data_IF_674040008581
#
_entry.id   IF_674040008581
#
_cell.length_a   1.000
_cell.length_b   1.000
_cell.length_c   1.000
_cell.angle_alpha   90.00
_cell.angle_beta   90.00
_cell.angle_gamma   90.00
#
_symmetry.space_group_name_H-M   'P 1'
#
loop_
_entity.id
_entity.type
_entity.pdbx_description
1 polymer ?
#
# COMPACT_ATOMS: atom_id res chain seq x y z
N UNK A 1 8.53 -23.92 24.40
CA UNK A 1 8.22 -22.75 23.51
C UNK A 1 9.58 -22.60 22.50
N UNK A 2 9.99 -23.13 21.71
CA UNK A 2 11.54 -23.19 21.39
C UNK A 2 11.44 -21.65 20.69
N UNK A 3 13.13 -21.38 20.51
CA UNK A 3 13.29 -20.07 20.01
C UNK A 3 12.95 -19.32 18.09
N UNK A 4 12.60 -20.48 17.57
CA UNK A 4 12.48 -20.52 16.62
C UNK A 4 11.04 -20.34 16.05
N UNK A 5 9.83 -20.82 16.99
CA UNK A 5 8.46 -20.76 16.86
C UNK A 5 8.20 -19.20 17.32
N UNK A 6 8.85 -18.24 18.19
CA UNK A 6 9.34 -17.34 18.85
C UNK A 6 9.20 -16.39 17.15
N UNK A 7 10.12 -16.53 16.53
CA UNK A 7 10.33 -15.71 15.36
C UNK A 7 9.22 -16.32 14.27
N UNK A 8 9.03 -17.78 13.93
CA UNK A 8 8.11 -17.39 12.78
C UNK A 8 6.91 -16.38 13.46
N UNK A 9 6.59 -16.48 14.35
CA UNK A 9 5.30 -15.65 14.98
C UNK A 9 5.42 -14.57 15.27
N UNK A 10 6.65 -14.17 15.24
CA UNK A 10 6.60 -12.51 14.90
C UNK A 10 6.86 -11.97 13.18
N UNK A 11 7.63 -12.93 12.68
CA UNK A 11 7.40 -12.76 11.26
C UNK A 11 6.20 -12.78 10.16
N UNK A 12 5.23 -13.62 10.98
CA UNK A 12 3.92 -13.76 10.46
C UNK A 12 2.90 -12.83 11.13
N UNK A 13 3.30 -11.87 12.42
CA UNK A 13 3.03 -10.77 12.71
C UNK A 13 2.75 -9.56 12.03
N UNK A 14 4.05 -9.37 11.24
CA UNK A 14 4.75 -8.47 10.44
C UNK A 14 4.01 -8.49 9.05
N UNK A 15 3.67 -9.88 8.67
CA UNK A 15 3.24 -9.94 7.32
C UNK A 15 1.81 -9.63 7.16
N UNK A 16 1.01 -9.91 8.54
CA UNK A 16 -0.27 -9.52 9.22
C UNK A 16 -0.08 -7.96 8.83
N UNK A 17 0.91 -6.93 9.55
CA UNK A 17 0.70 -5.86 9.62
C UNK A 17 0.53 -5.13 7.94
N UNK A 18 1.83 -6.05 7.18
CA UNK A 18 2.03 -5.24 5.81
C UNK A 18 0.62 -5.09 5.08
N UNK A 19 0.34 -6.74 4.78
CA UNK A 19 -1.13 -6.73 4.38
C UNK A 19 -2.44 -5.87 4.41
N UNK A 20 -2.42 -5.46 5.74
CA UNK A 20 -3.50 -4.81 6.06
C UNK A 20 -3.16 -3.01 5.94
N UNK A 21 -2.03 -2.67 5.90
CA UNK A 21 -1.28 -1.55 5.58
C UNK A 21 -1.58 -1.68 3.79
N UNK A 22 -1.21 -2.54 3.24
CA UNK A 22 -1.47 -2.44 1.80
C UNK A 22 -2.89 -2.79 1.50
N UNK A 23 -3.68 -3.19 1.85
CA UNK A 23 -5.36 -3.38 2.09
C UNK A 23 -5.72 -1.73 2.20
N UNK A 24 -5.62 -1.26 2.71
CA UNK A 24 -5.70 0.33 3.09
C UNK A 24 -4.99 1.47 2.44
N UNK A 25 -3.85 1.28 1.96
CA UNK A 25 -3.36 1.87 0.51
C UNK A 25 -4.09 1.89 -0.84
N UNK A 26 -4.62 0.53 -0.72
CA UNK A 26 -5.48 0.45 -2.06
C UNK A 26 -6.90 0.99 -1.92
N UNK A 27 -7.48 0.73 -0.94
CA UNK A 27 -9.16 1.85 -0.70
C UNK A 27 -8.45 2.97 -0.77
N UNK A 28 -7.77 3.33 0.01
CA UNK A 28 -7.17 4.74 -0.44
C UNK A 28 -7.19 5.27 -1.67
N UNK A 29 -6.38 4.60 -2.74
CA UNK A 29 -5.95 4.62 -3.65
C UNK A 29 -7.56 4.93 -5.02
N UNK A 30 -8.47 3.96 -4.18
CA UNK A 30 -9.34 3.84 -5.26
C UNK A 30 -10.10 5.19 -4.81
N UNK A 31 -10.45 5.61 -3.76
CA UNK A 31 -10.83 6.89 -2.95
C UNK A 31 -10.43 7.86 -3.83
N UNK A 32 -9.18 7.92 -3.54
CA UNK A 32 -8.64 9.18 -4.42
C UNK A 32 -8.88 9.28 -6.09
N UNK A 33 -8.93 8.33 -6.26
CA UNK A 33 -8.86 8.08 -7.87
C UNK A 33 -10.66 8.55 -8.48
N UNK A 34 -11.12 7.39 -7.62
CA UNK A 34 -12.52 7.69 -7.97
C UNK A 34 -12.92 9.66 -7.52
N UNK A 35 -12.60 10.20 -6.50
CA UNK A 35 -12.81 11.45 -5.89
C UNK A 35 -12.40 12.56 -7.16
N UNK A 36 -10.61 12.14 -7.49
CA UNK A 36 -10.05 12.91 -8.66
C UNK A 36 -11.07 12.64 -9.60
N UNK A 37 -11.27 11.94 -10.46
CA UNK A 37 -12.13 11.13 -11.68
C UNK A 37 -13.13 12.50 -11.69
N UNK A 38 -13.92 12.36 -10.16
CA UNK A 38 -15.17 13.07 -10.03
C UNK A 38 -14.95 14.82 -10.37
N UNK A 39 -13.98 15.30 -10.33
CA UNK A 39 -13.70 16.69 -10.53
C UNK A 39 -13.58 16.82 -12.22
N UNK A 40 -13.01 15.71 -13.04
CA UNK A 40 -12.97 16.27 -14.33
C UNK A 40 -14.43 16.51 -15.07
N UNK A 41 -15.62 16.01 -14.12
CA UNK A 41 -16.70 16.65 -14.23
C UNK A 41 -17.63 18.10 -13.54
N UNK A 42 -16.44 18.54 -12.94
CA UNK A 42 -16.73 19.71 -11.99
C UNK A 42 -15.66 20.68 -12.47
N UNK A 43 -15.17 20.45 -13.91
CA UNK A 43 -14.22 21.53 -14.51
C UNK A 43 -14.82 23.22 -14.53
N UNK A 44 -15.96 23.25 -14.44
CA UNK A 44 -16.63 24.68 -14.26
C UNK A 44 -16.24 25.58 -13.32
N UNK A 45 -15.70 24.98 -11.70
CA UNK A 45 -15.69 25.15 -10.76
C UNK A 45 -14.06 25.99 -10.77
N UNK A 46 -13.97 26.93 -10.80
CA UNK A 46 -12.36 26.98 -10.69
C UNK A 46 -11.43 26.55 -9.62
N UNK A 47 -12.24 25.57 -8.41
CA UNK A 47 -11.13 24.99 -7.25
C UNK A 47 -11.08 23.77 -7.69
N UNK A 48 -11.70 23.25 -8.84
CA UNK A 48 -11.50 21.81 -9.35
C UNK A 48 -10.16 21.40 -9.70
N UNK A 49 -9.99 22.90 -10.70
CA UNK A 49 -8.07 22.65 -10.77
C UNK A 49 -7.42 22.26 -10.43
N UNK A 50 -6.97 22.94 -9.34
CA UNK A 50 -6.10 22.94 -7.93
C UNK A 50 -5.98 21.35 -7.49
N UNK A 51 -7.51 20.98 -7.21
CA UNK A 51 -8.00 19.83 -6.79
C UNK A 51 -7.54 18.50 -6.82
N UNK A 52 -7.69 18.65 -8.76
CA UNK A 52 -7.54 17.78 -9.28
C UNK A 52 -6.01 17.62 -9.40
N UNK A 53 -5.12 18.33 -9.80
CA UNK A 53 -3.73 17.93 -9.52
C UNK A 53 -2.90 18.11 -8.24
N UNK A 54 -3.90 18.21 -7.32
CA UNK A 54 -2.98 17.61 -5.67
C UNK A 54 -3.97 16.10 -5.47
N UNK A 55 -4.75 15.71 -5.96
CA UNK A 55 -5.59 14.66 -6.39
C UNK A 55 -4.57 13.62 -6.72
N UNK A 56 -4.53 13.87 -8.52
CA UNK A 56 -3.39 13.65 -9.17
C UNK A 56 -1.81 12.52 -8.47
N UNK A 57 -0.99 14.07 -7.73
CA UNK A 57 -0.09 14.04 -7.27
C UNK A 57 -0.31 13.39 -5.92
N UNK A 58 -1.17 12.94 -5.22
CA UNK A 58 -1.51 11.83 -4.29
C UNK A 58 -1.68 10.82 -4.69
N UNK A 59 -2.61 10.63 -5.77
CA UNK A 59 -2.84 8.78 -6.60
C UNK A 59 -1.21 8.09 -7.14
N UNK A 60 -0.05 9.08 -7.34
CA UNK A 60 1.14 8.63 -7.74
C UNK A 60 1.85 8.39 -6.77
N UNK A 61 1.50 9.10 -5.30
CA UNK A 61 2.49 9.01 -4.50
C UNK A 61 1.63 7.57 -3.54
N UNK A 62 0.76 7.64 -3.66
CA UNK A 62 0.01 6.04 -3.02
C UNK A 62 0.48 4.89 -3.85
N UNK A 63 0.72 5.10 -4.94
CA UNK A 63 0.94 3.87 -5.68
C UNK A 63 2.19 3.44 -5.62
N UNK A 64 3.57 4.67 -5.64
CA UNK A 64 4.59 4.57 -4.94
C UNK A 64 4.30 3.84 -3.78
N UNK A 65 4.14 4.12 -2.74
CA UNK A 65 3.74 3.41 -1.66
C UNK A 65 3.43 2.16 -1.60
N UNK A 66 2.41 1.38 -2.83
CA UNK A 66 2.16 0.42 -2.86
C UNK A 66 3.27 -0.62 -3.49
N UNK A 67 3.72 -0.05 -4.35
CA UNK A 67 4.61 -0.75 -5.28
C UNK A 67 6.00 -1.04 -4.23
N UNK A 68 6.53 -0.08 -3.11
CA UNK A 68 7.42 -0.43 -2.29
C UNK A 68 7.06 -1.23 -1.27
N UNK A 69 6.00 -1.23 -0.52
CA UNK A 69 5.54 -2.08 0.39
C UNK A 69 5.56 -3.31 -0.57
N UNK A 70 4.74 -3.60 -1.42
CA UNK A 70 4.28 -4.84 -2.21
C UNK A 70 6.10 -5.45 -2.24
N UNK A 71 7.23 -5.13 -3.11
CA UNK A 71 8.47 -5.95 -3.23
C UNK A 71 9.39 -6.10 -1.40
N UNK A 72 9.13 -5.07 -0.31
CA UNK A 72 9.40 -5.59 0.55
C UNK A 72 8.88 -6.60 1.04
N UNK A 73 7.20 -6.55 1.16
CA UNK A 73 6.62 -7.98 1.71
C UNK A 73 7.32 -9.35 0.64
N UNK A 74 7.20 -9.09 -0.24
CA UNK A 74 7.98 -10.23 -1.12
C UNK A 74 9.04 -10.53 -0.82
N UNK A 75 10.18 -9.47 -0.68
CA UNK A 75 11.19 -10.01 0.15
C UNK A 75 11.61 -10.57 1.21
N UNK A 76 10.61 -9.97 2.61
CA UNK A 76 10.33 -10.99 3.47
C UNK A 76 10.22 -12.60 3.72
N UNK A 77 8.99 -12.65 2.72
CA UNK A 77 8.71 -13.77 2.72
C UNK A 77 9.88 -14.48 1.71
N UNK A 78 10.51 -14.14 0.39
CA UNK A 78 11.65 -15.08 0.05
C UNK A 78 12.90 -15.14 0.98
N UNK A 79 12.94 -14.16 1.86
CA UNK A 79 14.25 -14.74 3.18
C UNK A 79 12.94 -16.14 3.93
N UNK A 80 11.92 -15.81 4.43
CA UNK A 80 11.39 -16.60 5.07
C UNK A 80 11.75 -18.36 4.42
N UNK A 81 11.52 -18.17 3.53
CA UNK A 81 11.09 -19.97 2.52
C UNK A 81 12.80 -20.08 2.36
N UNK A 82 13.28 -19.48 2.48
CA UNK A 82 15.19 -20.09 2.55
C UNK A 82 15.75 -20.29 3.85
N UNK A 83 15.16 -19.49 4.33
CA UNK A 83 15.21 -19.92 5.95
C UNK A 83 14.16 -21.48 6.56
N UNK A 84 13.32 -21.92 5.94
CA UNK A 84 12.55 -23.17 5.87
C UNK A 84 13.03 -24.03 4.95
N UNK A 85 14.02 -23.67 3.72
CA UNK A 85 14.38 -24.57 2.88
C UNK A 85 15.60 -24.87 3.75
N UNK A 86 16.39 -24.48 4.43
CA UNK A 86 17.74 -24.72 5.01
C UNK A 86 18.06 -25.48 6.01
#
# INVERSE_FOLDING_TARGET
MDKEEKRIEGLRERLKLYSEILRNLVILLVAVAGGTVSLLFKLSNPVAVPLMLMGLTLTVGILFGIIRLAINIREHLQELEKWEKS
#
